data_IF_176170571510
#
_entry.id   IF_176170571510
#
_cell.length_a   1.000
_cell.length_b   1.000
_cell.length_c   1.000
_cell.angle_alpha   90.00
_cell.angle_beta   90.00
_cell.angle_gamma   90.00
#
_symmetry.space_group_name_H-M   'P 1'
#
loop_
_entity.id
_entity.type
_entity.pdbx_description
1 polymer ?
#
# COMPACT_ATOMS: atom_id res chain seq x y z
N UNK A 1 -24.50 16.91 24.44
CA UNK A 1 -23.30 17.35 24.29
C UNK A 1 -22.89 16.39 25.54
N UNK A 2 -21.65 15.72 25.13
CA UNK A 2 -20.42 14.96 25.75
C UNK A 2 -20.69 12.91 25.30
N UNK A 3 -19.35 12.74 24.89
CA UNK A 3 -17.96 13.53 24.66
C UNK A 3 -17.26 12.96 22.38
N UNK A 4 -16.79 13.23 22.19
CA UNK A 4 -15.97 12.50 20.96
C UNK A 4 -15.57 11.43 21.43
N UNK A 5 -15.87 10.39 20.59
CA UNK A 5 -15.49 9.21 20.06
C UNK A 5 -14.28 8.91 19.05
N UNK A 6 -13.19 9.92 19.17
CA UNK A 6 -12.47 9.76 18.73
C UNK A 6 -11.74 8.32 17.58
N UNK A 7 -12.02 8.06 16.04
CA UNK A 7 -11.57 7.25 15.47
C UNK A 7 -10.88 6.27 15.50
N UNK A 8 -11.59 4.63 15.06
CA UNK A 8 -10.52 3.79 15.90
C UNK A 8 -11.20 2.93 14.02
N UNK A 9 -11.58 3.74 12.88
CA UNK A 9 -11.54 3.38 11.58
C UNK A 9 -10.77 3.57 10.78
N UNK A 10 -9.91 4.66 10.97
CA UNK A 10 -9.16 5.80 9.65
C UNK A 10 -8.16 5.19 9.13
N UNK A 11 -6.91 4.37 10.03
CA UNK A 11 -6.12 4.02 9.34
C UNK A 11 -5.92 2.87 8.43
N UNK A 12 -6.87 1.62 8.72
CA UNK A 12 -7.07 0.16 8.13
C UNK A 12 -7.74 0.96 6.84
N UNK A 13 -8.42 1.85 6.91
CA UNK A 13 -9.38 2.82 5.60
C UNK A 13 -8.19 3.07 4.74
N UNK A 14 -7.06 3.63 4.47
CA UNK A 14 -6.21 4.22 3.56
C UNK A 14 -5.27 3.06 2.95
N UNK A 15 -5.34 2.12 3.43
CA UNK A 15 -4.42 0.81 2.75
C UNK A 15 -5.22 0.66 1.75
N UNK A 16 -6.77 -0.23 2.17
CA UNK A 16 -7.30 -0.48 1.59
C UNK A 16 -8.26 0.25 0.14
N UNK A 17 -8.44 2.06 0.43
CA UNK A 17 -8.55 2.69 -0.34
C UNK A 17 -7.23 3.01 -1.68
N UNK A 18 -6.30 2.88 -0.90
CA UNK A 18 -5.23 2.82 -2.48
C UNK A 18 -5.21 1.54 -2.75
N UNK A 19 -5.34 0.00 -2.59
CA UNK A 19 -5.31 -0.72 -3.04
C UNK A 19 -5.99 -1.21 -3.84
N UNK A 20 -7.67 -0.95 -3.68
CA UNK A 20 -8.99 -0.88 -4.56
C UNK A 20 -9.00 0.06 -5.66
N UNK A 21 -8.01 1.47 -5.03
CA UNK A 21 -8.31 2.46 -6.26
C UNK A 21 -7.15 2.22 -7.41
N UNK A 22 -5.89 1.50 -7.09
CA UNK A 22 -4.89 1.39 -8.16
C UNK A 22 -5.12 -0.32 -8.89
N UNK A 23 -5.56 -0.93 -8.16
CA UNK A 23 -6.77 -1.93 -8.59
C UNK A 23 -7.65 -1.32 -9.66
N UNK A 24 -8.62 -0.62 -9.37
CA UNK A 24 -9.73 -0.07 -10.56
C UNK A 24 -8.54 0.79 -11.69
N UNK A 25 -7.89 1.63 -11.22
CA UNK A 25 -7.05 2.41 -12.41
C UNK A 25 -5.78 1.45 -13.44
N UNK A 26 -5.50 0.07 -12.58
CA UNK A 26 -4.60 -0.75 -14.05
C UNK A 26 -5.34 -1.72 -14.20
N UNK A 27 -6.85 -1.80 -13.41
CA UNK A 27 -7.30 -3.03 -13.95
C UNK A 27 -6.72 -4.42 -13.87
N UNK A 28 -6.22 -4.36 -13.14
CA UNK A 28 -4.98 -5.76 -12.62
C UNK A 28 -5.21 -5.75 -10.88
N UNK A 29 -5.11 -7.23 -10.71
CA UNK A 29 -4.66 -7.55 -9.11
C UNK A 29 -3.73 -7.01 -9.04
N UNK A 30 -3.41 -6.45 -7.36
CA UNK A 30 -2.55 -5.48 -7.32
C UNK A 30 -1.89 -5.99 -5.72
N UNK A 31 -0.41 -6.28 -5.22
CA UNK A 31 -0.37 -6.23 -3.95
C UNK A 31 0.34 -5.19 -3.44
N UNK A 32 0.03 -4.22 -2.31
CA UNK A 32 0.76 -3.64 -1.76
C UNK A 32 1.99 -3.84 -0.74
N UNK A 33 3.04 -3.77 -1.15
CA UNK A 33 4.34 -4.34 -0.04
C UNK A 33 5.14 -3.18 0.15
N UNK A 34 5.26 -3.48 1.24
CA UNK A 34 6.12 -1.94 2.36
C UNK A 34 7.67 -2.16 1.61
N UNK A 35 8.48 -1.84 1.45
CA UNK A 35 10.22 -1.91 1.24
C UNK A 35 10.52 -2.67 2.73
N UNK A 36 10.79 -2.03 3.02
CA UNK A 36 10.93 -2.69 4.47
C UNK A 36 11.19 -4.02 5.25
N UNK A 37 9.40 -4.73 4.82
CA UNK A 37 8.74 -6.09 4.40
C UNK A 37 10.07 -7.16 3.85
N UNK A 38 10.46 -6.71 2.86
CA UNK A 38 11.44 -7.66 2.10
C UNK A 38 12.54 -7.68 2.67
N UNK A 39 12.61 -9.18 3.52
CA UNK A 39 13.82 -9.00 4.17
C UNK A 39 14.95 -9.85 3.24
N UNK A 40 14.55 -10.76 1.73
CA UNK A 40 15.52 -11.24 0.98
C UNK A 40 16.12 -10.21 0.31
N UNK A 41 17.78 -10.88 0.30
CA UNK A 41 18.43 -9.20 -0.35
C UNK A 41 18.38 -9.09 -1.94
N UNK A 42 18.20 -10.57 -2.71
CA UNK A 42 18.20 -10.93 -4.03
C UNK A 42 16.95 -10.15 -4.67
N UNK A 43 15.66 -10.73 -3.69
CA UNK A 43 14.68 -10.00 -4.28
C UNK A 43 14.28 -8.54 -4.34
N UNK A 44 14.93 -7.71 -2.99
CA UNK A 44 14.55 -6.31 -2.96
C UNK A 44 15.60 -5.66 -3.92
N UNK A 45 17.14 -6.27 -4.52
CA UNK A 45 17.59 -5.95 -5.42
C UNK A 45 16.83 -5.98 -7.44
N UNK A 46 16.36 -7.30 -6.98
CA UNK A 46 15.84 -7.35 -8.56
C UNK A 46 14.23 -6.85 -8.34
N UNK A 47 13.45 -6.20 -7.64
CA UNK A 47 12.25 -5.45 -7.41
C UNK A 47 12.95 -4.00 -7.95
N UNK A 48 14.19 -3.81 -7.38
CA UNK A 48 15.22 -1.98 -7.52
C UNK A 48 15.08 -1.78 -9.06
N UNK A 49 15.83 -3.12 -9.35
CA UNK A 49 15.87 -3.20 -11.01
C UNK A 49 14.82 -2.69 -11.97
N UNK A 50 13.51 -3.21 -11.47
CA UNK A 50 12.19 -3.18 -11.74
C UNK A 50 11.49 -1.96 -11.71
N UNK A 51 11.69 -1.03 -10.54
CA UNK A 51 11.08 -0.30 -10.12
C UNK A 51 10.58 0.68 -10.93
N UNK A 52 9.38 0.80 -11.53
CA UNK A 52 9.09 2.03 -12.44
C UNK A 52 8.58 3.75 -10.93
N UNK A 53 9.22 4.45 -12.04
CA UNK A 53 8.84 5.73 -10.60
C UNK A 53 7.52 6.37 -11.62
N UNK A 54 6.61 6.11 -10.53
CA UNK A 54 5.41 6.81 -11.21
C UNK A 54 5.08 8.40 -9.83
N UNK A 55 5.40 9.25 -10.69
CA UNK A 55 5.76 10.71 -10.14
C UNK A 55 6.59 10.75 -9.44
#
# INVERSE_FOLDING_TARGET
MLPATGNMHEDGDNYFKLLYALQDLLQKNVDLVAEETVTNPFLLESINRQKILVL
#
